data_IF_418399219506
#
_entry.id   IF_418399219506
#
_cell.length_a   1.000
_cell.length_b   1.000
_cell.length_c   1.000
_cell.angle_alpha   90.00
_cell.angle_beta   90.00
_cell.angle_gamma   90.00
#
_symmetry.space_group_name_H-M   'P 1'
#
loop_
_entity.id
_entity.type
_entity.pdbx_description
1 polymer ?
2 non-polymer ?
3 non-polymer ?
4 non-polymer ?
5 water ?
#
# COMPACT_ATOMS: atom_id res chain seq x y z
N UNK A 2 7.59 10.41 11.35
CA UNK A 2 7.20 9.06 10.84
C UNK A 2 8.35 8.52 9.98
N UNK A 3 8.93 7.41 10.44
CA UNK A 3 10.14 6.78 9.95
C UNK A 3 9.68 5.55 9.19
N UNK A 4 10.38 5.23 8.12
CA UNK A 4 10.27 3.96 7.42
C UNK A 4 11.48 3.09 7.75
N UNK A 5 11.19 1.84 8.17
CA UNK A 5 12.17 0.83 8.47
C UNK A 5 11.98 -0.35 7.51
N UNK A 6 13.02 -1.18 7.34
CA UNK A 6 12.88 -2.41 6.59
C UNK A 6 11.92 -3.32 7.34
N UNK A 7 10.91 -3.82 6.65
CA UNK A 7 9.93 -4.70 7.28
C UNK A 7 10.55 -6.02 7.79
N UNK A 8 11.65 -6.49 7.21
CA UNK A 8 12.23 -7.79 7.56
C UNK A 8 13.10 -7.69 8.82
N UNK A 9 13.71 -6.54 9.08
CA UNK A 9 14.74 -6.49 10.10
C UNK A 9 14.76 -5.21 10.92
N UNK A 10 14.03 -4.18 10.52
CA UNK A 10 14.03 -2.92 11.27
C UNK A 10 15.10 -1.90 10.91
N UNK A 11 15.94 -2.19 9.94
CA UNK A 11 16.91 -1.21 9.47
C UNK A 11 16.24 0.13 9.15
N UNK A 12 16.83 1.24 9.60
CA UNK A 12 16.30 2.58 9.34
C UNK A 12 16.50 2.93 7.85
N UNK A 13 15.45 3.32 7.13
CA UNK A 13 15.60 3.48 5.67
C UNK A 13 15.28 4.92 5.26
N UNK A 14 14.11 5.42 5.65
CA UNK A 14 13.72 6.73 5.17
C UNK A 14 12.71 7.39 6.12
N UNK A 15 12.10 8.48 5.66
CA UNK A 15 11.19 9.28 6.47
C UNK A 15 10.05 9.75 5.60
N UNK A 16 8.87 9.96 6.21
CA UNK A 16 7.74 10.52 5.49
C UNK A 16 8.05 11.94 4.97
N UNK A 17 8.83 12.72 5.73
CA UNK A 17 9.28 14.05 5.31
C UNK A 17 10.05 14.00 3.98
N UNK A 18 10.60 12.84 3.61
CA UNK A 18 11.48 12.71 2.46
C UNK A 18 10.75 12.15 1.26
N UNK A 19 9.43 12.00 1.34
CA UNK A 19 8.67 11.60 0.16
C UNK A 19 8.79 12.68 -0.90
N UNK A 20 8.77 12.24 -2.14
CA UNK A 20 8.96 13.08 -3.31
C UNK A 20 7.80 12.86 -4.29
N UNK A 21 6.95 13.86 -4.58
CA UNK A 21 5.95 13.73 -5.65
C UNK A 21 6.47 13.78 -7.10
N UNK A 22 7.03 12.66 -7.58
CA UNK A 22 7.50 12.54 -8.96
C UNK A 22 6.30 12.53 -9.90
N UNK A 23 6.23 13.49 -10.83
CA UNK A 23 5.13 13.59 -11.77
C UNK A 23 3.78 13.86 -11.09
N UNK A 24 3.82 14.44 -9.88
CA UNK A 24 2.60 14.84 -9.19
C UNK A 24 2.15 13.87 -8.09
N UNK A 25 2.82 12.72 -7.94
CA UNK A 25 2.39 11.75 -6.94
C UNK A 25 3.64 11.05 -6.40
N UNK A 26 3.67 10.80 -5.08
CA UNK A 26 4.78 10.03 -4.52
C UNK A 26 4.56 8.54 -4.76
N UNK A 27 3.31 8.11 -5.00
CA UNK A 27 3.03 6.70 -5.28
C UNK A 27 2.87 6.42 -6.78
N UNK A 28 3.61 5.43 -7.26
CA UNK A 28 3.50 4.94 -8.63
C UNK A 28 3.27 3.43 -8.64
N UNK A 29 2.26 2.98 -9.37
CA UNK A 29 1.97 1.56 -9.42
C UNK A 29 2.46 1.06 -10.77
N UNK A 30 3.42 0.14 -10.75
CA UNK A 30 4.19 -0.20 -11.94
C UNK A 30 4.33 -1.71 -12.01
N UNK A 31 4.66 -2.22 -13.20
CA UNK A 31 4.92 -3.64 -13.36
C UNK A 31 6.21 -3.82 -14.12
N UNK A 32 6.95 -4.86 -13.73
CA UNK A 32 8.19 -5.20 -14.39
C UNK A 32 7.92 -6.23 -15.49
N UNK A 33 8.94 -6.59 -16.30
CA UNK A 33 8.75 -7.56 -17.37
C UNK A 33 8.50 -8.99 -16.91
N UNK A 34 8.72 -9.28 -15.61
CA UNK A 34 8.39 -10.55 -15.01
C UNK A 34 6.95 -10.56 -14.52
N UNK A 35 6.22 -9.48 -14.77
CA UNK A 35 4.81 -9.35 -14.45
C UNK A 35 4.53 -9.02 -12.98
N UNK A 36 5.57 -8.68 -12.21
CA UNK A 36 5.35 -8.32 -10.83
C UNK A 36 4.87 -6.88 -10.78
N UNK A 37 3.82 -6.63 -9.99
CA UNK A 37 3.28 -5.31 -9.74
C UNK A 37 3.86 -4.77 -8.43
N UNK A 38 4.27 -3.49 -8.44
CA UNK A 38 4.81 -2.87 -7.24
C UNK A 38 4.10 -1.55 -7.04
N UNK A 39 3.72 -1.26 -5.78
CA UNK A 39 3.41 0.09 -5.37
C UNK A 39 4.72 0.73 -4.89
N UNK A 40 5.24 1.64 -5.71
CA UNK A 40 6.53 2.27 -5.48
C UNK A 40 6.27 3.66 -4.89
N UNK A 41 6.91 3.92 -3.74
CA UNK A 41 6.94 5.26 -3.18
C UNK A 41 8.27 5.90 -3.51
N UNK A 42 8.24 7.12 -4.04
CA UNK A 42 9.43 7.88 -4.38
C UNK A 42 9.88 8.74 -3.19
N UNK A 43 11.17 8.66 -2.91
CA UNK A 43 11.78 9.42 -1.83
C UNK A 43 12.95 10.19 -2.39
N UNK A 44 13.13 11.43 -1.88
CA UNK A 44 14.30 12.23 -2.25
C UNK A 44 15.56 11.63 -1.66
N UNK A 45 15.43 10.96 -0.51
CA UNK A 45 16.58 10.49 0.22
C UNK A 45 16.22 9.20 0.96
N UNK A 46 17.21 8.31 1.09
CA UNK A 46 17.12 7.11 1.91
C UNK A 46 18.52 6.78 2.41
N UNK A 47 18.57 5.93 3.44
CA UNK A 47 19.80 5.48 4.07
C UNK A 47 19.65 3.98 4.38
N UNK A 48 20.75 3.33 4.78
CA UNK A 48 20.70 1.97 5.31
C UNK A 48 20.55 0.93 4.20
N UNK A 49 20.71 1.36 2.94
CA UNK A 49 20.58 0.50 1.77
C UNK A 49 21.96 0.09 1.29
N UNK A 50 22.00 -0.91 0.42
CA UNK A 50 23.22 -1.25 -0.28
C UNK A 50 22.82 -1.28 -1.75
N UNK A 51 23.48 -0.44 -2.57
CA UNK A 51 23.20 -0.38 -3.99
C UNK A 51 24.07 -1.40 -4.72
N UNK A 52 23.45 -2.20 -5.57
CA UNK A 52 24.09 -3.37 -6.12
C UNK A 52 24.18 -3.19 -7.63
N UNK A 53 25.38 -3.46 -8.17
CA UNK A 53 25.57 -3.50 -9.60
C UNK A 53 25.82 -2.10 -10.17
N UNK A 54 25.66 -1.99 -11.49
CA UNK A 54 25.88 -0.73 -12.15
C UNK A 54 24.54 -0.24 -12.68
N UNK A 55 24.30 1.08 -12.79
CA UNK A 55 23.02 1.59 -13.27
C UNK A 55 22.69 1.06 -14.66
N UNK A 56 21.39 0.91 -14.90
CA UNK A 56 20.85 0.45 -16.16
C UNK A 56 19.62 1.27 -16.48
N UNK A 57 19.47 1.63 -17.76
CA UNK A 57 18.29 2.33 -18.23
C UNK A 57 17.21 1.37 -18.74
N UNK A 58 17.51 0.06 -18.81
CA UNK A 58 16.60 -0.91 -19.42
C UNK A 58 15.31 -1.04 -18.59
N UNK A 59 14.16 -0.78 -19.23
CA UNK A 59 12.84 -0.91 -18.63
C UNK A 59 12.61 0.08 -17.49
N UNK A 60 13.38 1.18 -17.44
CA UNK A 60 13.17 2.16 -16.38
C UNK A 60 11.74 2.69 -16.43
N UNK A 61 11.04 2.72 -15.28
CA UNK A 61 9.70 3.29 -15.21
C UNK A 61 9.70 4.81 -15.26
N UNK A 62 10.87 5.41 -15.07
CA UNK A 62 10.99 6.83 -14.93
C UNK A 62 11.89 7.34 -16.04
N UNK A 63 11.29 8.12 -16.94
CA UNK A 63 11.97 8.55 -18.15
C UNK A 63 13.16 9.43 -17.79
N UNK A 64 14.30 9.13 -18.39
CA UNK A 64 15.53 9.88 -18.17
C UNK A 64 16.40 9.31 -17.06
N UNK A 65 15.90 8.32 -16.29
CA UNK A 65 16.67 7.81 -15.17
C UNK A 65 17.13 6.38 -15.41
N UNK A 66 18.34 6.10 -14.93
CA UNK A 66 18.89 4.77 -14.86
C UNK A 66 18.71 4.26 -13.43
N UNK A 67 18.53 2.94 -13.27
CA UNK A 67 18.28 2.38 -11.94
C UNK A 67 19.41 1.46 -11.51
N UNK A 68 19.56 1.38 -10.18
CA UNK A 68 20.40 0.40 -9.52
C UNK A 68 19.58 -0.27 -8.42
N UNK A 69 19.73 -1.60 -8.29
CA UNK A 69 18.99 -2.35 -7.27
C UNK A 69 19.43 -1.87 -5.89
N UNK A 70 18.44 -1.65 -5.00
CA UNK A 70 18.67 -1.19 -3.64
C UNK A 70 18.21 -2.33 -2.70
N UNK A 71 19.16 -2.91 -1.98
CA UNK A 71 18.86 -3.90 -0.95
C UNK A 71 18.90 -3.21 0.42
N UNK A 72 18.21 -3.80 1.38
CA UNK A 72 18.45 -3.48 2.77
C UNK A 72 19.92 -3.79 3.03
N UNK A 73 20.68 -2.79 3.54
CA UNK A 73 22.08 -2.96 3.84
C UNK A 73 22.31 -3.93 5.00
N UNK A 74 21.27 -4.17 5.79
CA UNK A 74 21.36 -5.06 6.94
C UNK A 74 21.02 -6.50 6.56
N UNK A 75 19.82 -6.73 6.01
CA UNK A 75 19.33 -8.09 5.80
C UNK A 75 19.37 -8.54 4.34
N UNK A 76 19.64 -7.64 3.40
CA UNK A 76 19.75 -8.01 2.00
C UNK A 76 18.40 -8.08 1.27
N UNK A 77 17.29 -7.76 1.95
CA UNK A 77 15.99 -7.78 1.32
C UNK A 77 15.95 -6.76 0.18
N UNK A 78 15.27 -7.06 -0.93
CA UNK A 78 15.18 -6.10 -2.02
C UNK A 78 14.13 -5.04 -1.70
N UNK A 79 14.55 -3.79 -1.47
CA UNK A 79 13.60 -2.77 -1.05
C UNK A 79 13.19 -1.84 -2.19
N UNK A 80 13.92 -1.86 -3.31
CA UNK A 80 13.58 -1.03 -4.43
C UNK A 80 14.79 -0.73 -5.29
N UNK A 81 14.83 0.51 -5.78
CA UNK A 81 15.88 0.97 -6.70
C UNK A 81 16.29 2.40 -6.38
N UNK A 82 17.55 2.71 -6.64
CA UNK A 82 18.05 4.06 -6.71
C UNK A 82 18.04 4.47 -8.18
N UNK A 83 17.54 5.68 -8.44
CA UNK A 83 17.48 6.21 -9.80
C UNK A 83 18.50 7.33 -9.89
N UNK A 84 19.20 7.40 -11.02
CA UNK A 84 20.13 8.50 -11.24
C UNK A 84 20.20 8.84 -12.73
N UNK A 85 20.90 9.94 -13.04
CA UNK A 85 21.21 10.28 -14.42
C UNK A 85 20.23 11.25 -15.05
N UNK A 86 19.22 11.70 -14.27
CA UNK A 86 18.13 12.51 -14.78
C UNK A 86 18.30 13.95 -14.35
N UNK A 87 17.19 14.71 -14.26
CA UNK A 87 17.22 16.10 -13.87
C UNK A 87 15.98 16.46 -13.06
N UNK A 88 16.17 17.29 -12.05
CA UNK A 88 15.09 17.85 -11.27
C UNK A 88 14.14 16.76 -10.78
N UNK A 89 14.58 15.81 -9.95
CA UNK A 89 15.93 15.76 -9.41
C UNK A 89 16.89 14.90 -10.22
N UNK A 90 18.20 15.01 -9.90
CA UNK A 90 19.18 14.17 -10.56
C UNK A 90 19.00 12.71 -10.15
N UNK A 91 18.67 12.51 -8.87
CA UNK A 91 18.59 11.20 -8.27
C UNK A 91 17.41 11.13 -7.29
N UNK A 92 16.92 9.91 -7.08
CA UNK A 92 15.89 9.68 -6.07
C UNK A 92 15.80 8.18 -5.85
N UNK A 93 15.00 7.79 -4.85
CA UNK A 93 14.80 6.39 -4.55
C UNK A 93 13.35 6.00 -4.79
N UNK A 94 13.16 4.87 -5.48
CA UNK A 94 11.84 4.28 -5.58
C UNK A 94 11.78 3.01 -4.75
N UNK A 95 11.05 3.05 -3.64
CA UNK A 95 11.03 1.94 -2.70
C UNK A 95 9.66 1.27 -2.72
N UNK A 96 9.69 -0.06 -2.56
CA UNK A 96 8.47 -0.85 -2.58
C UNK A 96 7.77 -0.72 -1.22
N UNK A 97 6.60 -0.09 -1.25
CA UNK A 97 5.88 0.33 -0.06
C UNK A 97 5.70 -0.85 0.90
N UNK A 98 5.33 -2.04 0.42
CA UNK A 98 4.98 -3.09 1.37
C UNK A 98 6.20 -3.86 1.89
N UNK A 99 7.41 -3.45 1.49
CA UNK A 99 8.63 -3.98 2.05
C UNK A 99 9.17 -3.07 3.16
N UNK A 100 8.44 -1.98 3.45
CA UNK A 100 8.79 -1.07 4.52
C UNK A 100 7.72 -1.16 5.62
N UNK A 101 8.07 -0.73 6.83
CA UNK A 101 7.15 -0.54 7.95
C UNK A 101 7.28 0.91 8.43
N UNK A 102 6.14 1.56 8.68
CA UNK A 102 6.10 2.95 9.06
C UNK A 102 5.85 3.06 10.56
N UNK A 103 6.55 3.98 11.23
CA UNK A 103 6.32 4.14 12.65
C UNK A 103 7.03 5.32 13.29
N UNK A 104 6.93 5.43 14.63
CA UNK A 104 7.56 6.52 15.39
C UNK A 104 9.04 6.78 15.16
N UNK A 105 9.39 8.09 15.06
CA UNK A 105 10.75 8.60 15.07
C UNK A 105 11.45 8.40 16.43
N UNK B 1 -19.47 -11.38 -0.96
CA UNK B 1 -19.89 -11.74 0.42
C UNK B 1 -18.76 -12.49 1.11
N UNK B 2 -17.68 -11.76 1.37
CA UNK B 2 -16.57 -12.28 2.15
C UNK B 2 -16.53 -11.63 3.53
N UNK B 3 -16.38 -12.45 4.58
CA UNK B 3 -16.27 -11.95 5.93
C UNK B 3 -14.91 -12.36 6.49
N UNK B 4 -14.49 -11.59 7.48
CA UNK B 4 -13.28 -11.86 8.24
C UNK B 4 -13.69 -12.29 9.63
N UNK B 5 -13.12 -13.41 10.08
CA UNK B 5 -13.44 -13.99 11.39
C UNK B 5 -12.18 -14.02 12.22
N UNK B 6 -12.33 -14.00 13.53
CA UNK B 6 -11.24 -14.15 14.47
C UNK B 6 -10.61 -15.51 14.22
N UNK B 7 -9.30 -15.55 13.94
CA UNK B 7 -8.68 -16.81 13.60
C UNK B 7 -8.67 -17.78 14.80
N UNK B 8 -8.74 -17.25 16.03
CA UNK B 8 -8.63 -18.09 17.23
C UNK B 8 -9.96 -18.77 17.56
N UNK B 9 -11.10 -18.12 17.28
CA UNK B 9 -12.36 -18.62 17.82
C UNK B 9 -13.49 -18.63 16.80
N UNK B 10 -13.32 -17.98 15.64
CA UNK B 10 -14.31 -18.04 14.58
C UNK B 10 -15.36 -16.92 14.62
N UNK B 11 -15.38 -16.07 15.64
CA UNK B 11 -16.38 -15.01 15.63
C UNK B 11 -16.23 -14.13 14.38
N UNK B 12 -17.34 -13.77 13.73
CA UNK B 12 -17.37 -12.80 12.65
C UNK B 12 -16.98 -11.41 13.16
N UNK B 13 -16.06 -10.75 12.46
CA UNK B 13 -15.54 -9.49 12.93
C UNK B 13 -15.82 -8.37 11.91
N UNK B 14 -15.55 -8.62 10.64
CA UNK B 14 -15.74 -7.59 9.66
C UNK B 14 -16.02 -8.18 8.29
N UNK B 15 -16.18 -7.28 7.33
CA UNK B 15 -16.56 -7.68 5.98
C UNK B 15 -15.58 -7.08 5.01
N UNK B 16 -15.36 -7.78 3.90
CA UNK B 16 -14.49 -7.24 2.86
C UNK B 16 -15.06 -5.96 2.25
N UNK B 17 -16.39 -5.86 2.15
CA UNK B 17 -17.07 -4.65 1.69
C UNK B 17 -16.68 -3.41 2.51
N UNK B 18 -16.20 -3.62 3.73
CA UNK B 18 -15.89 -2.53 4.64
C UNK B 18 -14.43 -2.13 4.65
N UNK B 19 -13.61 -2.71 3.77
CA UNK B 19 -12.23 -2.27 3.67
C UNK B 19 -12.20 -0.80 3.33
N UNK B 20 -11.22 -0.13 3.90
CA UNK B 20 -11.14 1.32 3.88
C UNK B 20 -9.75 1.75 3.45
N UNK B 21 -9.60 2.43 2.29
CA UNK B 21 -8.28 2.91 1.87
C UNK B 21 -7.80 4.19 2.56
N UNK B 22 -7.31 4.03 3.79
CA UNK B 22 -6.75 5.13 4.56
C UNK B 22 -5.44 5.56 3.91
N UNK B 23 -5.36 6.83 3.51
CA UNK B 23 -4.18 7.37 2.85
C UNK B 23 -3.86 6.69 1.51
N UNK B 24 -4.85 6.06 0.88
CA UNK B 24 -4.63 5.46 -0.43
C UNK B 24 -4.56 3.94 -0.41
N UNK B 25 -4.44 3.31 0.77
CA UNK B 25 -4.33 1.85 0.78
C UNK B 25 -5.05 1.31 2.00
N UNK B 26 -5.69 0.13 1.89
CA UNK B 26 -6.29 -0.48 3.07
C UNK B 26 -5.22 -1.21 3.89
N UNK B 27 -4.08 -1.57 3.28
CA UNK B 27 -2.99 -2.23 3.98
C UNK B 27 -1.90 -1.24 4.44
N UNK B 28 -1.60 -1.27 5.73
CA UNK B 28 -0.52 -0.49 6.31
C UNK B 28 0.42 -1.40 7.08
N UNK B 29 1.70 -1.46 6.71
CA UNK B 29 2.68 -2.14 7.55
C UNK B 29 3.30 -1.11 8.48
N UNK B 30 3.21 -1.36 9.79
CA UNK B 30 3.53 -0.37 10.80
C UNK B 30 4.41 -1.02 11.88
N UNK B 31 5.12 -0.19 12.65
CA UNK B 31 5.83 -0.69 13.84
C UNK B 31 5.53 0.23 15.03
N UNK B 32 5.43 -0.37 16.21
CA UNK B 32 5.13 0.38 17.42
C UNK B 32 6.45 0.78 18.09
N UNK B 33 6.42 1.55 19.21
CA UNK B 33 7.63 1.96 19.89
C UNK B 33 8.47 0.85 20.50
N UNK B 34 7.89 -0.35 20.67
CA UNK B 34 8.61 -1.51 21.15
C UNK B 34 9.25 -2.27 19.97
N UNK B 35 9.03 -1.77 18.76
CA UNK B 35 9.64 -2.32 17.54
C UNK B 35 8.89 -3.53 17.01
N UNK B 36 7.66 -3.77 17.47
CA UNK B 36 6.88 -4.86 16.93
C UNK B 36 6.22 -4.39 15.63
N UNK B 37 6.31 -5.23 14.58
CA UNK B 37 5.79 -4.90 13.27
C UNK B 37 4.45 -5.61 13.04
N UNK B 38 3.47 -4.87 12.55
CA UNK B 38 2.13 -5.43 12.28
C UNK B 38 1.76 -5.07 10.84
N UNK B 39 1.13 -6.02 10.15
CA UNK B 39 0.46 -5.72 8.90
C UNK B 39 -1.03 -5.47 9.21
N UNK B 40 -1.46 -4.22 9.06
CA UNK B 40 -2.78 -3.76 9.47
C UNK B 40 -3.64 -3.57 8.22
N UNK B 41 -4.84 -4.12 8.25
CA UNK B 41 -5.86 -3.78 7.27
C UNK B 41 -6.92 -2.87 7.90
N UNK B 42 -7.25 -1.79 7.22
CA UNK B 42 -8.22 -0.81 7.72
C UNK B 42 -9.63 -1.16 7.25
N UNK B 43 -10.54 -1.13 8.20
CA UNK B 43 -11.95 -1.39 7.95
C UNK B 43 -12.78 -0.27 8.55
N UNK B 44 -13.86 0.12 7.87
CA UNK B 44 -14.75 1.17 8.36
C UNK B 44 -15.43 0.80 9.67
N UNK B 45 -15.96 -0.42 9.69
CA UNK B 45 -16.74 -0.95 10.78
C UNK B 45 -16.23 -2.34 11.13
N UNK B 46 -16.65 -2.77 12.31
CA UNK B 46 -16.45 -4.12 12.75
C UNK B 46 -17.54 -4.45 13.78
N UNK B 47 -17.64 -5.72 14.13
CA UNK B 47 -18.46 -6.18 15.23
C UNK B 47 -17.72 -7.28 15.98
N UNK B 48 -18.23 -7.61 17.16
CA UNK B 48 -17.73 -8.75 17.91
C UNK B 48 -16.43 -8.48 18.64
N UNK B 49 -15.95 -7.23 18.68
CA UNK B 49 -14.71 -6.91 19.40
C UNK B 49 -15.05 -6.32 20.76
N UNK B 50 -14.05 -6.19 21.63
CA UNK B 50 -14.18 -5.44 22.86
C UNK B 50 -13.03 -4.46 22.87
N UNK B 51 -13.36 -3.17 22.93
CA UNK B 51 -12.39 -2.09 22.97
C UNK B 51 -12.03 -1.84 24.42
N UNK B 52 -10.74 -1.80 24.71
CA UNK B 52 -10.27 -1.78 26.09
C UNK B 52 -9.52 -0.48 26.32
N UNK B 53 -9.84 0.18 27.44
CA UNK B 53 -9.16 1.37 27.86
C UNK B 53 -9.84 2.63 27.34
N UNK B 54 -9.26 3.78 27.68
CA UNK B 54 -9.68 5.05 27.12
C UNK B 54 -8.81 5.35 25.90
N UNK B 55 -9.33 6.06 24.88
CA UNK B 55 -8.53 6.35 23.69
C UNK B 55 -7.28 7.14 24.04
N UNK B 56 -6.21 6.86 23.28
CA UNK B 56 -4.92 7.50 23.47
C UNK B 56 -4.44 8.00 22.12
N UNK B 57 -3.86 9.20 22.16
CA UNK B 57 -3.21 9.77 20.99
C UNK B 57 -1.75 9.36 20.85
N UNK B 58 -1.16 8.77 21.89
CA UNK B 58 0.28 8.52 21.94
C UNK B 58 0.72 7.54 20.84
N UNK B 59 1.58 7.97 19.91
CA UNK B 59 2.20 7.12 18.90
C UNK B 59 1.18 6.57 17.91
N UNK B 60 0.07 7.29 17.73
CA UNK B 60 -0.92 6.86 16.74
C UNK B 60 -0.30 6.75 15.35
N UNK B 61 -0.56 5.63 14.64
CA UNK B 61 -0.11 5.50 13.27
C UNK B 61 -0.86 6.41 12.31
N UNK B 62 -2.03 6.89 12.74
CA UNK B 62 -2.90 7.64 11.87
C UNK B 62 -3.11 9.05 12.44
N UNK B 63 -2.56 10.05 11.76
CA UNK B 63 -2.51 11.41 12.30
C UNK B 63 -3.93 11.94 12.50
N UNK B 64 -4.18 12.46 13.71
CA UNK B 64 -5.44 13.08 14.06
C UNK B 64 -6.42 12.09 14.68
N UNK B 65 -6.00 10.83 14.85
CA UNK B 65 -6.84 9.84 15.47
C UNK B 65 -6.24 9.40 16.79
N UNK B 66 -7.13 9.14 17.75
CA UNK B 66 -6.82 8.42 18.96
C UNK B 66 -7.16 6.94 18.80
N UNK B 67 -6.43 6.06 19.52
CA UNK B 67 -6.63 4.63 19.39
C UNK B 67 -7.05 4.00 20.72
N UNK B 68 -7.75 2.87 20.58
CA UNK B 68 -8.10 1.96 21.66
C UNK B 68 -7.81 0.54 21.21
N UNK B 69 -7.27 -0.31 22.10
CA UNK B 69 -6.98 -1.71 21.81
C UNK B 69 -8.27 -2.49 21.60
N UNK B 70 -8.31 -3.31 20.54
CA UNK B 70 -9.45 -4.13 20.17
C UNK B 70 -9.11 -5.59 20.38
N UNK B 71 -9.81 -6.25 21.31
CA UNK B 71 -9.73 -7.68 21.49
C UNK B 71 -10.92 -8.36 20.83
N UNK B 72 -10.78 -9.63 20.44
CA UNK B 72 -11.97 -10.38 20.10
C UNK B 72 -12.85 -10.42 21.35
N UNK B 73 -14.13 -10.05 21.22
CA UNK B 73 -15.01 -9.95 22.38
C UNK B 73 -15.37 -11.34 22.93
N UNK B 74 -15.16 -12.36 22.10
CA UNK B 74 -15.48 -13.73 22.46
C UNK B 74 -14.29 -14.41 23.14
N UNK B 75 -13.09 -14.40 22.54
CA UNK B 75 -11.95 -15.17 23.06
C UNK B 75 -10.83 -14.31 23.63
N UNK B 76 -10.87 -12.98 23.44
CA UNK B 76 -9.89 -12.10 24.04
C UNK B 76 -8.58 -11.95 23.24
N UNK B 77 -8.46 -12.60 22.08
CA UNK B 77 -7.29 -12.44 21.22
C UNK B 77 -7.14 -10.97 20.80
N UNK B 78 -5.91 -10.43 20.77
CA UNK B 78 -5.69 -9.07 20.32
C UNK B 78 -5.81 -9.00 18.80
N UNK B 79 -6.85 -8.30 18.28
CA UNK B 79 -7.07 -8.29 16.84
C UNK B 79 -6.64 -6.98 16.18
N UNK B 80 -6.43 -5.92 16.96
CA UNK B 80 -6.01 -4.64 16.41
C UNK B 80 -6.42 -3.48 17.33
N UNK B 81 -6.87 -2.39 16.69
CA UNK B 81 -7.17 -1.13 17.36
C UNK B 81 -8.36 -0.46 16.68
N UNK B 82 -9.12 0.32 17.46
CA UNK B 82 -10.13 1.22 16.95
C UNK B 82 -9.60 2.63 17.04
N UNK B 83 -9.81 3.40 15.97
CA UNK B 83 -9.36 4.78 15.83
C UNK B 83 -10.57 5.70 15.85
N UNK B 84 -10.45 6.83 16.56
CA UNK B 84 -11.54 7.79 16.61
C UNK B 84 -11.00 9.21 16.76
N UNK B 85 -11.91 10.18 16.61
CA UNK B 85 -11.61 11.59 16.87
C UNK B 85 -11.12 12.34 15.64
N UNK B 86 -11.19 11.69 14.48
CA UNK B 86 -10.72 12.31 13.25
C UNK B 86 -11.89 12.81 12.41
N UNK B 87 -11.65 12.96 11.11
CA UNK B 87 -12.69 13.37 10.18
C UNK B 87 -12.51 12.63 8.86
N UNK B 88 -13.64 12.24 8.27
CA UNK B 88 -13.65 11.68 6.93
C UNK B 88 -12.63 10.55 6.82
N UNK B 89 -12.75 9.42 7.55
CA UNK B 89 -13.84 9.18 8.47
C UNK B 89 -13.57 9.59 9.91
N UNK B 90 -14.63 9.63 10.73
CA UNK B 90 -14.45 9.95 12.14
C UNK B 90 -13.78 8.79 12.85
N UNK B 91 -14.17 7.56 12.47
CA UNK B 91 -13.78 6.34 13.16
C UNK B 91 -13.46 5.25 12.14
N UNK B 92 -12.59 4.31 12.55
CA UNK B 92 -12.30 3.13 11.72
C UNK B 92 -11.48 2.16 12.56
N UNK B 93 -11.31 0.95 12.03
CA UNK B 93 -10.51 -0.09 12.68
C UNK B 93 -9.26 -0.38 11.88
N UNK B 94 -8.13 -0.54 12.60
CA UNK B 94 -6.97 -1.21 12.03
C UNK B 94 -6.84 -2.60 12.62
N UNK B 95 -7.08 -3.65 11.80
CA UNK B 95 -7.08 -5.01 12.30
C UNK B 95 -5.87 -5.74 11.71
N UNK B 96 -5.30 -6.63 12.52
CA UNK B 96 -4.09 -7.35 12.18
C UNK B 96 -4.46 -8.49 11.23
N UNK B 97 -4.04 -8.37 9.98
CA UNK B 97 -4.52 -9.26 8.91
C UNK B 97 -4.25 -10.73 9.25
N UNK B 98 -3.10 -11.03 9.84
CA UNK B 98 -2.72 -12.40 10.14
C UNK B 98 -3.55 -13.04 11.25
N UNK B 99 -4.29 -12.24 12.02
CA UNK B 99 -5.11 -12.76 13.10
C UNK B 99 -6.56 -12.96 12.69
N UNK B 100 -6.83 -12.76 11.41
CA UNK B 100 -8.14 -12.92 10.83
C UNK B 100 -8.09 -14.08 9.84
N UNK B 101 -9.25 -14.75 9.65
CA UNK B 101 -9.45 -15.71 8.58
C UNK B 101 -10.62 -15.23 7.71
N UNK B 102 -10.40 -15.16 6.39
CA UNK B 102 -11.41 -14.73 5.44
C UNK B 102 -12.16 -15.94 4.88
N UNK B 103 -13.47 -15.79 4.73
CA UNK B 103 -14.31 -16.87 4.27
C UNK B 103 -15.67 -16.38 3.77
N UNK B 104 -16.49 -17.30 3.20
CA UNK B 104 -17.80 -16.92 2.65
C UNK B 104 -18.71 -16.47 3.79
N UNK B 105 -19.53 -15.45 3.52
CA UNK B 105 -20.50 -14.95 4.48
C UNK B 105 -21.22 -16.11 5.17
N UNK C 2 4.66 1.24 -23.68
CA UNK C 2 4.16 1.17 -22.28
C UNK C 2 2.68 0.78 -22.27
N UNK C 3 2.39 -0.21 -21.40
CA UNK C 3 1.14 -0.95 -21.38
C UNK C 3 0.40 -0.56 -20.11
N UNK C 4 -0.92 -0.34 -20.22
CA UNK C 4 -1.74 -0.06 -19.06
C UNK C 4 -2.45 -1.34 -18.65
N UNK C 5 -2.39 -1.66 -17.35
CA UNK C 5 -3.04 -2.83 -16.78
C UNK C 5 -3.90 -2.45 -15.58
N UNK C 6 -4.90 -3.29 -15.28
CA UNK C 6 -5.72 -3.08 -14.10
C UNK C 6 -4.83 -3.21 -12.89
N UNK C 7 -4.91 -2.23 -11.97
CA UNK C 7 -3.97 -2.17 -10.85
C UNK C 7 -4.31 -3.27 -9.85
N UNK C 8 -5.57 -3.72 -9.85
CA UNK C 8 -6.07 -4.64 -8.84
C UNK C 8 -5.76 -6.08 -9.22
N UNK C 9 -5.76 -6.41 -10.52
CA UNK C 9 -5.57 -7.79 -10.93
C UNK C 9 -4.56 -7.95 -12.06
N UNK C 10 -4.23 -6.90 -12.82
CA UNK C 10 -3.20 -6.99 -13.84
C UNK C 10 -3.71 -7.31 -15.25
N UNK C 11 -5.03 -7.35 -15.43
CA UNK C 11 -5.66 -7.43 -16.74
C UNK C 11 -5.04 -6.39 -17.67
N UNK C 12 -4.73 -6.79 -18.91
CA UNK C 12 -4.28 -5.80 -19.87
C UNK C 12 -5.51 -5.02 -20.37
N UNK C 13 -5.34 -3.69 -20.43
CA UNK C 13 -6.46 -2.82 -20.72
C UNK C 13 -6.16 -2.01 -21.98
N UNK C 14 -5.04 -1.27 -22.01
CA UNK C 14 -4.75 -0.41 -23.14
C UNK C 14 -3.24 -0.18 -23.24
N UNK C 15 -2.82 0.69 -24.17
CA UNK C 15 -1.41 1.00 -24.36
C UNK C 15 -1.23 2.51 -24.62
N UNK C 16 0.04 2.93 -24.71
CA UNK C 16 0.42 4.32 -24.92
C UNK C 16 -0.14 4.84 -26.25
N UNK C 17 -0.04 4.01 -27.30
CA UNK C 17 -0.40 4.37 -28.67
C UNK C 17 -1.90 4.67 -28.83
N UNK C 18 -2.73 4.23 -27.88
CA UNK C 18 -4.18 4.32 -28.00
C UNK C 18 -4.68 5.47 -27.13
N UNK C 42 -8.51 9.07 -21.29
CA UNK C 42 -9.02 9.14 -22.68
C UNK C 42 -8.21 8.20 -23.57
N UNK C 43 -8.85 7.10 -24.01
CA UNK C 43 -8.26 6.18 -24.98
C UNK C 43 -9.21 5.92 -26.14
N UNK C 44 -8.62 5.65 -27.32
CA UNK C 44 -9.35 5.36 -28.54
C UNK C 44 -9.66 3.86 -28.67
N UNK C 45 -8.76 3.00 -28.17
CA UNK C 45 -9.04 1.57 -28.10
C UNK C 45 -8.63 1.06 -26.72
N UNK C 46 -9.34 0.02 -26.27
CA UNK C 46 -9.01 -0.71 -25.06
C UNK C 46 -9.44 -2.16 -25.28
N UNK C 47 -9.02 -3.04 -24.37
CA UNK C 47 -9.40 -4.44 -24.38
C UNK C 47 -9.54 -4.83 -22.92
N UNK C 48 -10.25 -5.92 -22.66
CA UNK C 48 -10.22 -6.54 -21.34
C UNK C 48 -11.22 -5.91 -20.37
N UNK C 49 -12.07 -5.01 -20.88
CA UNK C 49 -13.13 -4.39 -20.09
C UNK C 49 -14.46 -5.10 -20.35
N UNK C 50 -15.42 -4.94 -19.43
CA UNK C 50 -16.82 -5.25 -19.70
C UNK C 50 -17.65 -3.97 -19.51
N UNK C 51 -18.39 -3.54 -20.55
CA UNK C 51 -19.17 -2.29 -20.49
C UNK C 51 -20.58 -2.60 -19.98
N UNK C 52 -20.97 -2.00 -18.84
CA UNK C 52 -22.17 -2.41 -18.11
C UNK C 52 -23.38 -1.58 -18.56
N UNK C 68 -21.59 3.91 -20.97
CA UNK C 68 -21.36 2.63 -20.27
C UNK C 68 -20.33 2.82 -19.16
N UNK C 69 -20.56 2.14 -18.01
CA UNK C 69 -19.53 1.96 -16.98
C UNK C 69 -18.64 0.80 -17.42
N UNK C 70 -17.31 1.05 -17.40
CA UNK C 70 -16.30 0.08 -17.82
C UNK C 70 -15.73 -0.61 -16.58
N UNK C 71 -16.07 -1.90 -16.44
CA UNK C 71 -15.47 -2.74 -15.42
C UNK C 71 -14.28 -3.46 -16.05
N UNK C 72 -13.21 -3.64 -15.26
CA UNK C 72 -12.21 -4.64 -15.56
C UNK C 72 -12.93 -5.97 -15.78
N UNK C 73 -12.69 -6.58 -16.96
CA UNK C 73 -13.30 -7.87 -17.27
C UNK C 73 -12.88 -8.98 -16.31
N UNK C 74 -11.69 -8.86 -15.69
CA UNK C 74 -11.13 -9.96 -14.92
C UNK C 74 -11.61 -9.89 -13.47
N UNK C 75 -11.45 -8.73 -12.82
CA UNK C 75 -11.76 -8.64 -11.40
C UNK C 75 -12.98 -7.76 -11.15
N UNK C 76 -13.44 -7.01 -12.16
CA UNK C 76 -14.65 -6.22 -12.04
C UNK C 76 -14.44 -4.86 -11.37
N UNK C 77 -13.19 -4.47 -11.05
CA UNK C 77 -12.92 -3.11 -10.61
C UNK C 77 -13.49 -2.09 -11.61
N UNK C 78 -14.15 -1.05 -11.08
CA UNK C 78 -14.53 0.11 -11.87
C UNK C 78 -13.25 0.82 -12.31
N UNK C 79 -13.00 0.83 -13.63
CA UNK C 79 -11.81 1.44 -14.19
C UNK C 79 -12.15 2.71 -14.98
N UNK C 80 -13.44 2.97 -15.24
CA UNK C 80 -13.84 4.13 -16.03
C UNK C 80 -15.18 3.95 -16.74
N UNK C 81 -15.32 4.57 -17.93
CA UNK C 81 -16.53 4.56 -18.73
C UNK C 81 -16.16 4.61 -20.21
N UNK C 82 -17.12 4.20 -21.06
CA UNK C 82 -16.97 4.28 -22.50
C UNK C 82 -17.78 5.48 -23.04
N UNK C 92 -14.38 6.88 -27.42
CA UNK C 92 -13.80 7.46 -26.17
C UNK C 92 -13.94 6.45 -25.01
N UNK C 93 -12.80 5.90 -24.58
CA UNK C 93 -12.69 5.22 -23.30
C UNK C 93 -12.10 6.19 -22.27
N UNK C 94 -12.86 6.44 -21.20
CA UNK C 94 -12.35 7.19 -20.06
C UNK C 94 -12.02 6.25 -18.90
N UNK C 95 -10.76 6.24 -18.47
CA UNK C 95 -10.30 5.34 -17.43
C UNK C 95 -9.69 6.12 -16.26
N UNK C 96 -10.08 5.78 -15.02
CA UNK C 96 -9.49 6.34 -13.82
C UNK C 96 -8.01 5.95 -13.75
N UNK C 97 -7.12 6.95 -13.92
CA UNK C 97 -5.68 6.73 -14.05
C UNK C 97 -5.13 6.08 -12.78
N UNK C 98 -5.70 6.43 -11.62
CA UNK C 98 -5.28 5.91 -10.33
C UNK C 98 -5.63 4.42 -10.21
N UNK C 99 -6.57 3.94 -11.06
CA UNK C 99 -6.97 2.55 -11.06
C UNK C 99 -6.16 1.74 -12.10
N UNK C 100 -5.09 2.33 -12.66
CA UNK C 100 -4.23 1.62 -13.61
C UNK C 100 -2.82 1.45 -13.06
N UNK C 101 -2.07 0.57 -13.72
CA UNK C 101 -0.65 0.35 -13.50
C UNK C 101 0.05 0.31 -14.86
N UNK C 102 1.30 0.77 -14.91
CA UNK C 102 1.99 0.92 -16.17
C UNK C 102 3.27 0.08 -16.13
N UNK C 103 3.66 -0.44 -17.31
CA UNK C 103 4.89 -1.19 -17.44
C UNK C 103 5.24 -1.47 -18.91
N UNK C 104 6.32 -2.25 -19.17
CA UNK C 104 6.75 -2.55 -20.53
C UNK C 104 5.81 -3.45 -21.35
N UNK C 105 5.98 -3.41 -22.68
CA UNK C 105 5.19 -4.22 -23.60
C UNK C 105 5.97 -5.51 -23.94
X LIG D 1 16.27 -5.47 6.24
X LIG E 1 11.21 -3.00 -14.72
X LIG E 1 12.52 1.08 -13.21
X LIG E 1 12.76 -3.03 -12.90
X LIG E 1 13.95 -2.19 -12.45
X LIG E 1 13.47 -0.80 -12.08
X LIG E 1 12.66 -0.14 -13.15
X LIG E 1 11.95 -0.97 -14.00
X LIG E 1 11.91 -2.35 -13.95
X LIG E 1 13.28 -4.27 -13.42
X LIG E 1 12.90 -5.45 -12.93
X LIG E 1 13.26 -6.71 -13.69
X LIG E 1 12.89 -7.91 -13.08
X LIG E 1 13.16 -9.12 -13.68
X LIG E 1 13.79 -9.17 -14.92
X LIG E 1 14.16 -7.97 -15.53
X LIG E 1 13.91 -6.74 -14.94
X LIG E 1 14.34 -5.51 -15.70
X LIG E 1 14.06 -10.37 -15.52
X LIG E 1 12.20 -5.50 -11.93
X LIG E 1 12.19 -3.22 -12.10
X LIG E 1 14.60 -2.13 -13.18
X LIG E 1 14.38 -2.61 -11.68
X LIG E 1 12.93 -0.84 -11.27
X LIG E 1 14.25 -0.23 -11.90
X LIG E 1 11.50 -0.59 -14.64
X LIG E 1 13.89 -4.24 -14.03
X LIG E 1 12.46 -7.90 -12.25
X LIG E 1 12.90 -9.92 -13.27
X LIG E 1 14.59 -7.99 -16.36
X LIG E 1 14.71 -5.77 -16.56
X LIG E 1 15.02 -5.02 -15.20
X LIG E 1 13.57 -4.93 -15.86
X LIG E 1 14.46 -10.39 -16.30
X LIG E 1 13.83 -11.11 -15.13
X LIG F 1 17.83 19.35 -8.76
X LIG F 1 18.37 18.16 -9.55
X LIG F 1 17.89 20.63 -9.63
X LIG F 1 16.37 19.08 -8.34
X LIG F 1 18.69 19.56 -7.49
X LIG G 1 3.22 1.16 4.28
X LIG G 1 3.18 1.90 2.95
X LIG G 1 4.74 0.87 4.69
X LIG G 1 2.50 -0.15 4.20
X LIG G 1 2.61 2.05 5.40
X LIG H 1 -11.96 -14.73 19.00
X LIG I 1 2.20 2.34 18.27
X LIG I 1 -1.72 3.52 16.32
X LIG I 1 0.26 1.22 19.13
X LIG I 1 -1.20 1.53 19.32
X LIG I 1 -1.85 1.82 17.99
X LIG I 1 -1.15 2.84 17.17
X LIG I 1 0.22 3.00 17.41
X LIG I 1 0.99 2.26 18.28
X LIG I 1 0.92 1.06 20.43
X LIG I 1 1.51 -0.09 20.76
X LIG I 1 2.35 -0.10 22.00
X LIG I 1 2.75 -1.37 22.44
X LIG I 1 3.54 -1.51 23.55
X LIG I 1 3.96 -0.39 24.26
X LIG I 1 3.56 0.88 23.84
X LIG I 1 2.77 1.04 22.71
X LIG I 1 2.39 2.45 22.34
X LIG I 1 4.74 -0.55 25.39
X LIG I 1 1.43 -1.10 20.05
X LIG I 1 0.32 0.36 18.66
X LIG I 1 -1.30 2.32 19.90
X LIG I 1 -1.65 0.79 19.76
X LIG I 1 -1.89 0.98 17.47
X LIG I 1 -2.78 2.12 18.12
X LIG I 1 0.62 3.64 16.95
X LIG I 1 0.84 1.69 21.00
X LIG I 1 2.48 -2.13 21.96
X LIG I 1 3.80 -2.37 23.83
X LIG I 1 3.84 1.62 24.33
X LIG I 1 2.91 3.08 22.89
X LIG I 1 1.44 2.59 22.48
X LIG I 1 2.62 2.61 21.40
X LIG I 1 5.00 0.15 25.84
X LIG I 1 4.98 -1.34 25.65
X LIG J 1 8.73 -8.36 14.89
X LIG J 1 9.68 -7.43 14.08
X LIG J 1 8.67 -9.71 14.21
X LIG J 1 7.34 -7.75 14.96
X LIG J 1 9.31 -8.41 16.32
X LIG K 1 -8.23 -10.15 -22.80
X LIG K 1 -8.78 -9.97 -24.20
X LIG K 1 -7.17 -11.27 -22.80
X LIG K 1 -9.38 -10.55 -21.89
X LIG K 1 -7.60 -8.84 -22.30
X LIG L 1 -8.89 -6.12 -12.64
#
# INVERSE_FOLDING_TARGET
>A
ASIFRCRQCGQTISRRDWLLPMGGDHEHVVFNPAGMIFRVWCFSLAQGLRLIGAPSGEFSWFKGYDWTIALCGQCGSHLGWHYEGGSQPQTFFGLIKDRLAEGPA
>B
ASIFRCRQCGQTISRRDWLLPMGGDHEHVVFNPAGMIFRVWCFSLAQGLRLIGAPSGEFSWFKGYDWTIALCGQCGSHLGWHYEGGSQPQTFFGLIKDRLAEGPA
>C
ASIFRCRQCGQTISRRDWLLPMGGDHEHVVFNPAGMIFRVWCFSLAQGLRLIGAPSGEFSWFKGYDWTIALCGQCGSHLGWHYEGGSQPQTFFGLIKDRLAEGPA
>D hetero
1 ZN ZN
>E hetero
1 W26 O2 O1 C1 C2 C3 C4 N1 C5 N2 C6 C7 C8 C9 C10 C11 C12 C13 N3 O3 H1 H3 H2 H5 H4 H6 H7 H8 H9 H10 H11 H12 H13 H14 H15
>F hetero
1 PO4 P O1 O2 O3 O4
>G hetero
1 PO4 P O1 O2 O3 O4
>H hetero
1 ZN ZN
>I hetero
1 W26 O2 O1 C1 C2 C3 C4 N1 C5 N2 C6 C7 C8 C9 C10 C11 C12 C13 N3 O3 H1 H3 H2 H5 H4 H6 H7 H8 H9 H10 H11 H12 H13 H14 H15
>J hetero
1 PO4 P O1 O2 O3 O4
>K hetero
1 PO4 P O1 O2 O3 O4
>L hetero
1 ZN ZN
#
